data_IF_877582330838
#
_entry.id   IF_877582330838
#
_cell.length_a   1.000
_cell.length_b   1.000
_cell.length_c   1.000
_cell.angle_alpha   90.00
_cell.angle_beta   90.00
_cell.angle_gamma   90.00
#
_symmetry.space_group_name_H-M   'P 1'
#
loop_
_entity.id
_entity.type
_entity.pdbx_description
1 polymer ?
#
# COMPACT_ATOMS: atom_id res chain seq x y z
N UNK A 1 27.05 1.87 -17.69
CA UNK A 1 27.06 3.07 -16.90
C UNK A 1 25.83 3.78 -16.21
N UNK A 2 25.27 3.39 -14.78
CA UNK A 2 24.43 3.42 -14.56
C UNK A 2 24.30 4.78 -14.19
N UNK A 3 23.21 5.47 -14.79
CA UNK A 3 22.79 7.08 -14.69
C UNK A 3 21.92 7.22 -12.92
N UNK A 4 23.09 7.67 -12.38
CA UNK A 4 22.47 8.23 -11.04
C UNK A 4 21.51 9.28 -11.12
N UNK A 5 20.64 8.56 -10.81
CA UNK A 5 19.22 9.48 -10.48
C UNK A 5 19.80 10.61 -9.84
N UNK A 6 18.65 11.60 -10.16
CA UNK A 6 19.13 13.08 -9.54
C UNK A 6 18.18 13.11 -8.05
N UNK A 7 18.53 14.13 -7.09
CA UNK A 7 17.89 13.91 -5.61
C UNK A 7 16.41 14.94 -5.66
N UNK A 8 16.35 15.28 -6.70
CA UNK A 8 14.74 15.43 -7.34
C UNK A 8 14.11 14.67 -7.94
N UNK A 9 15.05 13.51 -9.04
CA UNK A 9 14.38 12.50 -9.58
C UNK A 9 13.85 11.35 -8.64
N UNK A 10 14.78 11.25 -7.22
CA UNK A 10 14.70 10.47 -6.00
C UNK A 10 13.51 10.61 -5.98
N UNK A 11 13.18 11.89 -5.07
CA UNK A 11 12.08 12.30 -4.01
C UNK A 11 10.97 12.30 -5.05
N UNK A 12 10.65 12.43 -6.33
CA UNK A 12 9.24 12.33 -6.89
C UNK A 12 9.13 11.20 -7.05
N UNK A 13 10.24 10.34 -7.82
CA UNK A 13 10.30 9.08 -7.92
C UNK A 13 9.69 8.22 -6.87
N UNK A 14 9.80 8.30 -5.90
CA UNK A 14 9.83 7.72 -4.46
C UNK A 14 8.80 7.61 -3.87
N UNK A 15 8.33 9.46 -4.27
CA UNK A 15 6.77 9.53 -3.62
C UNK A 15 5.92 9.25 -4.41
N UNK A 16 5.98 9.71 -5.99
CA UNK A 16 4.70 9.05 -6.67
C UNK A 16 4.42 7.28 -6.50
N UNK A 17 5.47 6.15 -6.33
CA UNK A 17 5.92 4.62 -6.33
C UNK A 17 5.25 4.27 -4.69
N UNK A 18 5.50 5.44 -3.53
CA UNK A 18 4.99 5.15 -2.41
C UNK A 18 3.41 5.10 -2.62
N UNK A 19 2.81 6.27 -2.88
CA UNK A 19 1.05 6.90 -3.29
C UNK A 19 0.47 5.55 -3.33
N UNK A 20 1.20 5.15 -5.01
CA UNK A 20 0.50 3.72 -5.59
C UNK A 20 1.06 2.62 -5.21
N UNK A 21 1.93 2.48 -4.27
CA UNK A 21 2.31 0.79 -3.45
C UNK A 21 1.96 0.78 -2.16
N UNK A 22 2.07 1.88 -1.66
CA UNK A 22 1.23 1.40 -0.06
C UNK A 22 -0.40 1.62 -0.12
N UNK A 23 -0.59 2.38 -1.05
CA UNK A 23 -2.49 2.07 -1.04
C UNK A 23 -2.73 0.78 -1.36
N UNK A 24 -2.10 -0.09 -2.43
CA UNK A 24 -2.15 -1.16 -2.96
C UNK A 24 -2.21 -2.01 -1.62
N UNK A 25 -1.27 -2.02 -0.81
CA UNK A 25 -0.41 -2.68 0.13
C UNK A 25 -1.72 -2.83 1.36
N UNK A 26 -2.37 -1.49 1.62
CA UNK A 26 -3.46 -1.15 2.66
C UNK A 26 -4.90 -2.26 2.24
N UNK A 27 -4.88 -2.03 0.60
CA UNK A 27 -6.22 -2.66 0.07
C UNK A 27 -5.92 -4.21 0.00
N UNK A 28 -4.54 -4.88 -0.10
CA UNK A 28 -4.39 -6.30 -0.05
C UNK A 28 -4.74 -6.97 1.69
N UNK A 29 -4.39 -5.87 2.50
CA UNK A 29 -4.44 -6.30 3.98
C UNK A 29 -6.15 -6.11 4.21
N UNK A 30 -6.51 -5.24 3.92
CA UNK A 30 -8.30 -5.38 3.47
C UNK A 30 -8.71 -6.79 2.86
N UNK A 31 -8.46 -6.79 2.26
CA UNK A 31 -9.21 -8.15 1.76
C UNK A 31 -8.83 -9.25 2.46
N UNK A 32 -7.21 -9.42 2.77
CA UNK A 32 -7.16 -10.83 3.72
C UNK A 32 -7.77 -10.51 5.38
N UNK A 33 -8.29 -9.55 5.66
CA UNK A 33 -8.81 -9.69 7.13
C UNK A 33 -10.64 -10.02 6.22
N UNK A 34 -11.14 -9.20 5.48
CA UNK A 34 -12.78 -9.49 5.18
C UNK A 34 -12.71 -11.29 4.52
N UNK A 35 -11.77 -11.88 4.29
CA UNK A 35 -11.93 -13.59 3.68
C UNK A 35 -11.57 -14.36 5.23
N UNK A 36 -11.34 -13.91 6.34
CA UNK A 36 -10.85 -14.85 7.55
C UNK A 36 -11.94 -15.25 8.06
N UNK A 37 -12.50 -16.23 8.77
CA UNK A 37 -13.32 -16.68 9.67
C UNK A 37 -12.90 -16.59 11.21
N UNK A 38 -14.26 -16.54 11.66
CA UNK A 38 -13.45 -16.25 13.24
C UNK A 38 -13.05 -17.01 14.08
N UNK A 39 -12.65 -18.51 13.47
CA UNK A 39 -11.88 -19.41 14.05
C UNK A 39 -10.75 -18.64 14.10
N UNK A 40 -10.25 -17.78 12.69
CA UNK A 40 -9.19 -17.51 12.42
C UNK A 40 -8.75 -15.88 12.74
N UNK A 41 -9.73 -15.46 14.12
CA UNK A 41 -9.68 -13.78 14.19
C UNK A 41 -8.69 -13.18 14.51
N UNK A 42 -7.49 -14.07 14.77
CA UNK A 42 -6.48 -13.59 14.73
C UNK A 42 -5.03 -13.17 13.72
N UNK A 43 -5.66 -13.99 12.78
CA UNK A 43 -5.29 -13.59 11.46
C UNK A 43 -5.74 -12.85 10.43
N UNK A 44 -7.17 -12.18 10.83
CA UNK A 44 -8.03 -11.16 10.42
C UNK A 44 -7.14 -9.88 11.67
N UNK A 45 -7.14 -10.21 12.39
CA UNK A 45 -6.39 -9.00 13.19
C UNK A 45 -4.92 -8.68 12.41
N UNK A 46 -4.41 -9.74 12.20
CA UNK A 46 -3.27 -9.53 11.76
C UNK A 46 -3.07 -8.54 10.70
N UNK A 47 -4.05 -8.97 9.70
CA UNK A 47 -4.31 -8.60 8.45
C UNK A 47 -5.16 -6.68 8.80
N UNK A 48 -5.84 -7.02 9.71
CA UNK A 48 -6.02 -4.99 10.36
C UNK A 48 -4.93 -4.38 10.53
N UNK A 49 -3.89 -4.99 11.00
CA UNK A 49 -2.44 -4.34 11.84
C UNK A 49 -1.95 -3.82 10.89
N UNK A 50 -1.77 -4.67 9.82
CA UNK A 50 -1.09 -3.87 8.30
C UNK A 50 -1.47 -3.28 7.85
N UNK A 51 -3.51 -3.53 7.13
CA UNK A 51 -4.03 -1.96 7.00
C UNK A 51 -3.49 -0.87 7.93
N UNK A 52 -3.43 -0.89 9.21
CA UNK A 52 -3.15 0.22 9.35
C UNK A 52 -2.17 1.00 9.74
N UNK A 53 -0.60 0.15 9.65
CA UNK A 53 0.24 0.59 9.21
C UNK A 53 1.00 1.46 7.76
N UNK A 54 0.07 0.85 6.82
CA UNK A 54 -0.11 1.35 5.31
C UNK A 54 -0.71 2.02 5.82
N UNK A 55 -1.93 2.57 6.27
CA UNK A 55 -2.41 3.84 6.36
C UNK A 55 -1.92 4.81 6.88
N UNK A 56 -0.73 4.42 8.07
CA UNK A 56 0.41 5.28 8.80
C UNK A 56 1.27 5.96 7.37
N UNK A 57 1.77 4.70 7.03
CA UNK A 57 2.78 5.45 5.47
C UNK A 57 2.31 5.93 4.70
N UNK A 58 0.79 5.79 4.08
CA UNK A 58 0.31 6.44 3.10
C UNK A 58 -0.12 8.04 3.27
N UNK A 59 -0.88 7.90 4.69
CA UNK A 59 -0.73 9.37 5.41
C UNK A 59 0.84 10.47 5.41
N UNK A 60 1.70 9.78 5.59
CA UNK A 60 3.11 10.33 5.96
C UNK A 60 3.42 10.68 4.23
N UNK A 61 3.28 9.40 3.22
CA UNK A 61 3.58 9.53 1.40
C UNK A 61 2.86 11.10 1.35
N UNK A 62 1.40 11.04 1.53
CA UNK A 62 0.03 12.03 0.98
C UNK A 62 0.46 13.44 1.26
N UNK A 63 1.30 13.71 2.64
CA UNK A 63 1.81 14.53 3.17
C UNK A 63 3.24 15.62 2.33
N UNK A 64 4.27 14.03 2.09
CA UNK A 64 5.41 14.59 1.71
C UNK A 64 4.83 15.25 0.12
N UNK A 65 4.49 14.08 -0.90
CA UNK A 65 3.89 13.97 -1.70
C UNK A 65 3.12 15.61 -2.46
N UNK A 66 2.55 16.40 -1.67
CA UNK A 66 1.74 17.45 -1.74
C UNK A 66 2.55 18.52 -2.48
N UNK A 67 2.19 19.01 -3.73
CA UNK A 67 3.10 19.69 -4.43
C UNK A 67 4.83 19.50 -4.72
N UNK A 68 5.25 17.66 -4.71
CA UNK A 68 6.31 17.26 -5.06
C UNK A 68 6.29 16.20 -6.05
N UNK A 69 4.93 15.77 -6.26
CA UNK A 69 4.63 15.08 -7.34
C UNK A 69 4.36 15.39 -8.64
N UNK A 70 4.32 14.57 -9.88
CA UNK A 70 4.09 15.12 -11.54
C UNK A 70 2.83 15.28 -11.55
N UNK A 71 2.53 16.20 -11.96
CA UNK A 71 0.62 16.19 -12.57
C UNK A 71 0.26 15.27 -13.73
N UNK A 72 1.40 13.80 -13.79
CA UNK A 72 1.40 13.00 -14.40
C UNK A 72 0.60 11.71 -13.74
N UNK A 73 1.24 12.12 -12.95
CA UNK A 73 0.73 10.36 -11.38
C UNK A 73 -0.37 10.95 -10.70
N UNK A 74 -0.60 12.31 -11.00
CA UNK A 74 -1.77 12.85 -10.25
C UNK A 74 -2.95 12.90 -10.98
N UNK A 75 -3.00 13.27 -12.89
CA UNK A 75 -3.86 12.65 -13.51
C UNK A 75 -4.14 11.07 -14.42
N UNK A 76 -3.45 10.36 -13.65
CA UNK A 76 -3.13 9.47 -13.94
C UNK A 76 -4.20 7.94 -13.74
N UNK A 77 -5.22 8.37 -12.33
CA UNK A 77 -5.45 7.60 -12.10
C UNK A 77 -5.24 6.69 -11.12
N UNK A 78 -4.11 6.09 -10.96
CA UNK A 78 -3.25 5.28 -11.15
C UNK A 78 -3.25 5.84 -9.05
N UNK A 79 -2.97 6.63 -8.30
CA UNK A 79 -2.59 7.03 -6.97
C UNK A 79 -4.44 6.65 -6.35
N UNK A 80 -5.57 7.38 -7.15
CA UNK A 80 -6.30 7.60 -6.73
C UNK A 80 -7.91 7.67 -7.95
N UNK A 81 -8.90 7.25 -7.89
CA UNK A 81 -9.94 7.94 -8.79
C UNK A 81 -11.39 8.21 -7.71
N UNK A 82 -12.05 8.89 -8.88
CA UNK A 82 -13.01 9.69 -8.58
C UNK A 82 -14.37 8.61 -8.23
N UNK A 83 -13.99 7.41 -8.18
CA UNK A 83 -14.95 6.41 -7.66
C UNK A 83 -14.20 5.74 -6.06
N UNK A 84 -13.16 5.80 -5.86
CA UNK A 84 -12.20 5.11 -4.66
C UNK A 84 -13.34 5.50 -3.67
N UNK A 85 -13.22 7.08 -3.17
CA UNK A 85 -14.63 6.83 -1.87
C UNK A 85 -15.44 6.32 -1.85
N UNK A 86 -16.53 6.07 -2.66
CA UNK A 86 -17.55 5.57 -2.59
C UNK A 86 -17.04 4.13 -2.74
N UNK A 87 -16.26 3.31 -3.46
CA UNK A 87 -15.81 2.04 -3.06
C UNK A 87 -15.71 2.15 -1.91
N UNK A 88 -14.93 2.58 -1.41
CA UNK A 88 -14.65 2.76 0.07
C UNK A 88 -15.92 2.58 1.36
N UNK A 89 -16.61 3.53 0.76
CA UNK A 89 -17.80 3.60 1.66
C UNK A 89 -18.92 2.52 1.86
N UNK A 90 -18.69 1.82 0.15
CA UNK A 90 -20.19 0.63 0.15
C UNK A 90 -19.24 -0.72 0.66
N UNK A 91 -17.92 -0.65 0.90
CA UNK A 91 -17.55 -1.76 1.29
C UNK A 91 -17.14 -2.08 3.23
N UNK A 92 -17.37 -0.66 3.59
CA UNK A 92 -17.70 -0.46 4.98
C UNK A 92 -18.71 -0.70 5.20
N UNK A 93 -19.96 -0.18 4.70
CA UNK A 93 -21.17 -0.96 4.24
C UNK A 93 -21.65 -2.68 4.79
N UNK A 94 -21.35 -2.79 3.45
CA UNK A 94 -21.33 -4.30 3.54
C UNK A 94 -20.37 -5.64 4.00
N UNK A 95 -19.30 -5.36 4.69
CA UNK A 95 -18.28 -5.83 5.30
C UNK A 95 -18.15 -5.57 6.71
N UNK A 96 -18.94 -4.48 6.98
CA UNK A 96 -18.40 -3.52 8.57
C UNK A 96 -17.08 -3.60 8.69
N UNK A 97 -16.38 -3.76 7.81
CA UNK A 97 -14.60 -3.62 8.61
C UNK A 97 -14.50 -2.02 8.08
N UNK A 98 -13.61 -1.21 9.19
CA UNK A 98 -13.29 0.35 8.56
C UNK A 98 -12.28 0.88 7.84
N UNK A 99 -12.90 1.21 7.06
CA UNK A 99 -11.50 1.97 6.27
C UNK A 99 -10.91 3.40 6.75
N UNK A 100 -10.11 3.62 5.94
CA UNK A 100 -9.66 5.43 6.52
C UNK A 100 -9.95 6.34 5.01
N UNK A 101 -11.45 6.57 5.47
CA UNK A 101 -11.97 7.09 4.27
C UNK A 101 -11.12 8.80 3.63
N UNK A 102 -10.99 9.40 4.67
CA UNK A 102 -10.34 10.75 4.90
C UNK A 102 -8.47 10.73 4.62
N UNK A 103 -8.14 10.01 4.45
CA UNK A 103 -7.25 9.32 3.85
C UNK A 103 -7.26 9.74 2.41
N UNK A 104 -8.27 9.07 1.50
CA UNK A 104 -8.57 9.26 0.34
C UNK A 104 -8.84 10.39 -0.38
N UNK A 105 -9.79 11.28 0.94
CA UNK A 105 -10.05 12.77 0.70
C UNK A 105 -8.76 13.49 0.78
N UNK A 106 -7.22 13.51 1.21
CA UNK A 106 -6.26 13.87 0.98
C UNK A 106 -5.92 13.73 0.13
N UNK A 107 -5.73 12.31 -0.34
CA UNK A 107 -4.72 11.85 -1.79
C UNK A 107 -5.67 12.60 -2.91
N UNK A 108 -7.28 12.66 -2.81
CA UNK A 108 -8.02 13.74 -4.15
C UNK A 108 -7.47 15.67 -3.84
N UNK A 109 -6.91 15.49 -2.78
CA UNK A 109 -6.53 16.91 -2.74
C UNK A 109 -4.88 17.37 -2.82
N UNK A 110 -4.04 16.23 -3.33
CA UNK A 110 -2.64 16.47 -3.79
C UNK A 110 -2.59 17.53 -5.01
N UNK A 111 -1.80 18.54 -4.54
CA UNK A 111 -1.43 19.66 -6.09
C UNK A 111 0.27 18.87 -6.07
N UNK A 112 0.15 19.12 -7.76
CA UNK A 112 1.61 19.02 -8.45
C UNK A 112 2.50 20.00 -8.06
N UNK A 113 3.36 19.67 -7.95
CA UNK A 113 4.83 20.61 -8.00
C UNK A 113 5.84 19.96 -8.37
N UNK A 114 6.95 21.13 -8.26
CA UNK A 114 8.74 20.87 -8.44
C UNK A 114 9.16 19.99 -7.36
N UNK A 115 9.48 19.35 -7.08
CA UNK A 115 10.04 18.28 -5.98
C UNK A 115 11.05 19.09 -5.05
N UNK A 116 10.81 18.82 -3.80
CA UNK A 116 11.95 20.01 -3.26
C UNK A 116 13.03 18.82 -2.57
N UNK A 117 14.48 19.20 -3.04
CA UNK A 117 15.96 17.71 -2.79
C UNK A 117 15.37 18.05 -1.21
N UNK A 118 15.38 18.74 -0.28
CA UNK A 118 15.44 18.51 0.87
C UNK A 118 14.53 17.61 1.56
N UNK A 119 13.61 17.03 0.93
CA UNK A 119 12.83 16.23 1.19
C UNK A 119 13.85 14.47 1.07
N UNK A 120 15.20 14.72 1.01
CA UNK A 120 15.95 13.32 0.32
C UNK A 120 15.57 12.24 1.67
N UNK A 121 15.82 13.05 2.69
CA UNK A 121 16.07 11.92 4.01
C UNK A 121 14.61 11.87 4.33
N UNK A 122 13.41 12.06 4.03
CA UNK A 122 12.26 11.96 4.69
C UNK A 122 12.16 10.87 3.81
N UNK A 123 12.03 11.26 2.91
CA UNK A 123 12.07 9.95 1.57
C UNK A 123 12.46 9.11 1.69
N UNK A 124 13.58 8.64 1.87
CA UNK A 124 14.57 7.70 2.02
C UNK A 124 14.11 7.16 3.24
N UNK A 125 13.68 7.69 4.14
CA UNK A 125 13.23 6.80 5.81
C UNK A 125 12.04 6.80 5.47
N UNK A 126 10.70 7.25 4.78
CA UNK A 126 9.65 6.56 4.10
C UNK A 126 9.72 5.60 3.55
N UNK A 127 10.62 5.10 2.52
CA UNK A 127 11.02 3.99 1.14
C UNK A 127 11.88 2.81 2.28
N UNK A 128 12.87 2.87 3.36
CA UNK A 128 12.73 1.90 4.35
C UNK A 128 11.89 1.63 5.24
N UNK A 129 10.77 1.71 5.67
CA UNK A 129 9.44 1.97 6.63
C UNK A 129 8.89 0.68 5.46
N UNK A 130 8.82 1.15 4.53
CA UNK A 130 7.87 0.99 3.62
C UNK A 130 7.99 -0.27 2.65
N UNK A 131 9.29 -0.12 2.69
CA UNK A 131 9.95 -2.14 2.35
C UNK A 131 9.88 -2.78 4.01
N UNK A 132 10.57 -2.48 4.61
CA UNK A 132 10.45 -2.88 6.11
C UNK A 132 8.95 -4.08 5.93
N UNK A 133 7.99 -3.17 6.35
CA UNK A 133 7.10 -3.56 6.76
C UNK A 133 6.44 -4.56 5.03
N UNK A 134 6.46 -4.08 4.21
CA UNK A 134 6.16 -4.92 3.03
C UNK A 134 6.96 -6.54 3.09
N UNK A 135 7.98 -6.73 3.35
CA UNK A 135 8.81 -7.62 4.13
C UNK A 135 7.95 -8.51 4.79
N UNK A 136 7.79 -7.82 5.70
CA UNK A 136 6.85 -9.10 6.80
C UNK A 136 5.09 -8.85 6.23
N UNK A 137 4.78 -8.18 5.50
CA UNK A 137 3.58 -8.46 4.88
C UNK A 137 3.46 -9.86 3.68
N UNK A 138 4.79 -10.13 2.98
CA UNK A 138 4.99 -10.54 2.16
C UNK A 138 5.42 -12.30 2.90
N UNK A 139 5.85 -12.33 4.34
CA UNK A 139 5.74 -13.62 5.09
C UNK A 139 4.32 -13.86 5.05
N UNK A 140 3.94 -12.91 5.71
CA UNK A 140 2.36 -12.87 5.83
C UNK A 140 1.47 -13.74 4.96
N UNK A 141 1.82 -13.14 3.50
CA UNK A 141 0.94 -13.79 2.55
C UNK A 141 1.51 -15.18 2.32
N UNK A 142 2.67 -15.22 2.85
CA UNK A 142 3.39 -16.94 2.01
C UNK A 142 2.92 -17.65 3.15
N UNK A 143 2.87 -17.39 4.54
CA UNK A 143 2.43 -18.57 5.74
C UNK A 143 0.95 -18.89 5.16
N UNK A 144 -0.24 -17.79 5.02
CA UNK A 144 -1.43 -17.85 5.00
C UNK A 144 -1.75 -18.76 3.49
N UNK A 145 -0.58 -18.57 2.35
CA UNK A 145 -0.47 -19.47 1.34
C UNK A 145 -0.52 -21.02 1.56
N UNK A 146 0.64 -21.28 2.57
CA UNK A 146 1.33 -22.22 2.89
C UNK A 146 0.45 -23.01 3.61
N UNK A 147 -0.86 -22.52 4.52
CA UNK A 147 -1.56 -22.90 5.28
C UNK A 147 -2.66 -23.06 4.47
N UNK A 148 -2.89 -22.65 3.63
CA UNK A 148 -4.08 -23.21 2.15
C UNK A 148 -3.74 -24.29 1.68
N UNK A 149 -2.45 -24.43 0.82
CA UNK A 149 -1.83 -25.06 0.43
C UNK A 149 -1.88 -26.38 1.24
N UNK A 150 -1.72 -26.43 2.64
CA UNK A 150 -1.67 -28.19 3.39
C UNK A 150 -2.98 -28.25 3.89
N UNK A 151 -3.93 -27.18 3.22
CA UNK A 151 -5.18 -27.94 3.74
C UNK A 151 -5.59 -27.70 5.23
N UNK A 152 -5.13 -26.77 6.09
CA UNK A 152 -4.48 -26.40 7.36
C UNK A 152 -5.23 -24.86 7.57
N UNK A 153 -6.00 -24.12 6.57
CA UNK A 153 -6.31 -22.86 6.86
C UNK A 153 -7.65 -22.74 5.92
N UNK A 154 -8.64 -22.50 6.21
CA UNK A 154 -9.69 -22.15 5.55
C UNK A 154 -10.57 -20.83 5.85
N UNK A 155 -10.47 -20.18 4.38
CA UNK A 155 -10.69 -18.73 3.86
C UNK A 155 -11.30 -18.29 2.65
N UNK A 156 -12.44 -17.36 2.76
CA UNK A 156 -12.67 -17.00 1.24
C UNK A 156 -11.50 -16.88 0.12
N UNK A 157 -10.50 -16.20 0.93
CA UNK A 157 -9.57 -15.81 -0.05
C UNK A 157 -9.27 -17.14 -1.05
N UNK A 158 -8.67 -16.80 -2.16
CA UNK A 158 -8.59 -17.88 -3.46
C UNK A 158 -6.76 -17.82 -3.27
N UNK A 159 -6.33 -19.14 -3.37
CA UNK A 159 -4.78 -19.31 -2.98
C UNK A 159 -4.31 -18.47 -4.60
N UNK A 160 -4.52 -18.71 -5.85
CA UNK A 160 -4.14 -17.62 -6.73
C UNK A 160 -3.91 -16.04 -6.79
N UNK A 161 -5.36 -15.30 -5.93
CA UNK A 161 -5.11 -14.03 -5.19
C UNK A 161 -3.84 -13.83 -4.51
N UNK A 162 -4.03 -14.96 -3.40
CA UNK A 162 -3.13 -15.08 -2.57
C UNK A 162 -1.51 -15.30 -3.28
N UNK A 163 -1.33 -15.50 -3.85
CA UNK A 163 -0.19 -15.73 -4.58
C UNK A 163 0.17 -14.19 -5.52
N UNK A 164 -1.17 -14.00 -5.85
CA UNK A 164 -0.99 -13.00 -6.90
C UNK A 164 -0.35 -11.63 -5.92
N UNK A 165 -0.70 -11.33 -4.94
CA UNK A 165 -0.82 -9.93 -4.05
C UNK A 165 0.58 -10.16 -3.04
N UNK A 166 1.03 -11.34 -3.51
CA UNK A 166 2.07 -11.73 -2.78
C UNK A 166 3.53 -11.52 -3.85
N UNK A 167 3.54 -11.65 -4.93
CA UNK A 167 4.06 -11.34 -6.02
C UNK A 167 4.00 -9.49 -6.49
N UNK A 168 3.59 -8.75 -6.40
CA UNK A 168 2.92 -7.81 -6.07
C UNK A 168 4.01 -6.71 -4.83
N UNK A 169 3.60 -7.24 -4.17
CA UNK A 169 4.88 -6.84 -2.63
C UNK A 169 6.29 -7.18 -2.76
N UNK A 170 6.74 -8.61 -3.62
CA UNK A 170 7.71 -8.42 -4.21
C UNK A 170 8.80 -7.53 -5.12
N UNK A 171 7.58 -7.61 -6.26
CA UNK A 171 8.19 -6.57 -7.04
C UNK A 171 8.02 -5.11 -6.53
N UNK A 172 7.24 -4.43 -5.33
CA UNK A 172 7.84 -3.59 -4.93
C UNK A 172 8.78 -3.36 -3.90
N UNK A 173 9.20 -4.37 -3.14
CA UNK A 173 10.49 -4.36 -2.72
C UNK A 173 11.89 -4.43 -3.43
N UNK A 174 11.69 -5.20 -4.51
CA UNK A 174 13.10 -5.28 -5.63
C UNK A 174 13.12 -4.14 -6.23
N UNK A 175 12.09 -3.62 -6.45
CA UNK A 175 12.10 -2.07 -7.20
C UNK A 175 12.35 -1.14 -6.59
N UNK A 176 12.20 -1.15 -4.97
CA UNK A 176 12.79 -0.04 -4.31
C UNK A 176 13.65 0.22 -3.20
N UNK A 177 14.12 -1.68 -3.16
CA UNK A 177 15.47 -1.96 -2.62
C UNK A 177 16.78 -1.63 -3.64
N UNK A 178 16.58 -1.13 -4.93
CA UNK A 178 17.86 -0.66 -5.41
C UNK A 178 17.98 0.90 -5.22
#
# INVERSE_FOLDING_TARGET
MGRKISVTDFVRLSLESNLFFLRIMKEHSLFLEAGFLPIDSDLARQADQFKEQFNALLREAVSLANRNVSRVVLSSGEVVTDKTLRAEQKTIELSGIPIDTELTLDELMLEPGASDPSLETAVANLNQRAIALTQELIQFKTRILNQMLSCTLFTFNYPLLIDHIRREALFFVEVHGK
#
